data_IF_658200228742
#
_entry.id   IF_658200228742
#
_cell.length_a   1.000
_cell.length_b   1.000
_cell.length_c   1.000
_cell.angle_alpha   90.00
_cell.angle_beta   90.00
_cell.angle_gamma   90.00
#
_symmetry.space_group_name_H-M   'P 1'
#
loop_
_entity.id
_entity.type
_entity.pdbx_description
1 polymer ?
#
# COMPACT_ATOMS: atom_id res chain seq x y z
N UNK A 1 17.20 -11.71 -13.47
CA UNK A 1 16.08 -12.60 -14.57
C UNK A 1 16.45 -13.36 -14.96
N UNK A 2 17.43 -14.22 -15.24
CA UNK A 2 17.34 -15.66 -15.72
C UNK A 2 17.09 -16.39 -14.53
N UNK A 3 17.27 -16.36 -13.32
CA UNK A 3 16.17 -17.28 -12.10
C UNK A 3 14.89 -17.19 -12.30
N UNK A 4 14.31 -15.72 -12.47
CA UNK A 4 12.89 -15.82 -12.68
C UNK A 4 12.16 -16.59 -13.58
N UNK A 5 13.29 -16.33 -15.01
CA UNK A 5 12.75 -17.33 -16.04
C UNK A 5 12.83 -18.77 -16.03
N UNK A 6 13.88 -19.56 -15.08
CA UNK A 6 13.66 -20.40 -14.93
C UNK A 6 12.91 -21.50 -13.99
N UNK A 7 12.21 -20.05 -12.89
CA UNK A 7 11.63 -20.41 -11.97
C UNK A 7 9.81 -20.76 -12.36
N UNK A 8 9.43 -19.52 -14.00
CA UNK A 8 8.37 -19.71 -14.61
C UNK A 8 8.45 -20.74 -15.02
N UNK A 9 9.90 -21.66 -15.86
CA UNK A 9 9.58 -23.03 -16.37
C UNK A 9 9.19 -23.75 -15.51
N UNK A 10 9.49 -23.89 -14.72
CA UNK A 10 9.16 -25.41 -14.00
C UNK A 10 6.98 -25.23 -13.59
N UNK A 11 6.34 -24.24 -14.02
CA UNK A 11 5.30 -24.23 -13.65
C UNK A 11 4.60 -24.54 -15.35
N UNK A 12 5.29 -24.75 -16.35
CA UNK A 12 5.03 -24.72 -17.50
C UNK A 12 4.08 -26.62 -17.86
N UNK A 13 2.91 -25.89 -18.71
CA UNK A 13 1.85 -26.82 -18.80
C UNK A 13 3.09 -28.19 -20.00
N UNK A 14 2.30 -29.45 -20.60
CA UNK A 14 3.37 -30.21 -21.40
C UNK A 14 3.25 -29.88 -22.57
N UNK A 15 2.88 -28.72 -23.11
CA UNK A 15 2.97 -28.11 -23.95
C UNK A 15 3.48 -26.19 -23.96
N UNK A 16 4.33 -26.48 -23.04
CA UNK A 16 5.36 -25.30 -22.51
C UNK A 16 5.18 -23.96 -22.25
N UNK A 17 3.58 -23.88 -21.99
CA UNK A 17 2.87 -22.86 -21.40
C UNK A 17 2.45 -22.60 -20.13
N UNK A 18 2.34 -21.53 -19.89
CA UNK A 18 2.80 -20.88 -18.73
C UNK A 18 1.28 -20.20 -18.15
N UNK A 19 0.35 -20.21 -17.33
CA UNK A 19 -0.94 -19.55 -17.28
C UNK A 19 -0.25 -18.25 -16.72
N UNK A 20 -0.67 -16.90 -17.42
CA UNK A 20 -0.64 -15.70 -16.93
C UNK A 20 -0.71 -15.45 -15.42
N UNK A 21 -1.67 -15.89 -14.83
CA UNK A 21 -2.16 -15.91 -13.11
C UNK A 21 -0.76 -16.72 -12.45
N UNK A 22 0.22 -17.65 -12.99
CA UNK A 22 1.34 -18.27 -12.34
C UNK A 22 2.42 -17.08 -12.60
N UNK A 23 2.54 -16.39 -13.91
CA UNK A 23 3.80 -15.65 -14.24
C UNK A 23 3.89 -14.62 -13.62
N UNK A 24 2.20 -13.93 -13.09
CA UNK A 24 2.43 -12.68 -11.88
C UNK A 24 2.39 -13.15 -10.93
N UNK A 25 2.35 -14.55 -9.98
CA UNK A 25 2.31 -14.85 -9.10
C UNK A 25 4.32 -14.93 -8.65
N UNK A 26 5.27 -15.39 -10.42
CA UNK A 26 6.45 -15.90 -9.85
C UNK A 26 7.20 -15.01 -9.98
N UNK A 27 6.57 -13.81 -10.93
CA UNK A 27 7.85 -12.51 -11.30
C UNK A 27 7.45 -11.72 -10.40
N UNK A 28 8.47 -11.52 -9.59
CA UNK A 28 9.04 -10.63 -8.15
C UNK A 28 8.25 -9.20 -9.07
N UNK A 29 7.76 -8.66 -7.48
CA UNK A 29 7.01 -7.18 -7.60
C UNK A 29 5.33 -7.79 -7.77
N UNK A 30 5.03 -8.26 -8.52
CA UNK A 30 3.37 -8.59 -8.46
C UNK A 30 2.53 -8.27 -7.14
N UNK A 31 3.00 -8.73 -5.59
CA UNK A 31 2.81 -8.27 -4.60
C UNK A 31 2.47 -6.58 -4.40
N UNK A 32 4.04 -6.05 -4.41
CA UNK A 32 3.63 -4.47 -4.22
C UNK A 32 3.15 -3.96 -5.17
N UNK A 33 3.14 -4.12 -6.42
CA UNK A 33 1.88 -3.79 -7.26
C UNK A 33 0.78 -4.25 -6.89
N UNK A 34 -0.29 -4.95 -6.47
CA UNK A 34 -1.10 -5.60 -5.97
C UNK A 34 -1.72 -4.87 -5.14
N UNK A 35 -0.55 -4.44 -3.70
CA UNK A 35 -0.70 -3.54 -2.50
C UNK A 35 -0.90 -2.38 -3.00
N UNK A 36 -0.41 -1.94 -3.91
CA UNK A 36 -0.55 -0.26 -4.51
C UNK A 36 -2.18 -0.33 -5.13
N UNK A 37 -2.82 -1.12 -6.07
CA UNK A 37 -3.75 -1.16 -6.28
C UNK A 37 -4.81 -1.39 -5.22
N UNK A 38 -4.76 -1.95 -4.30
CA UNK A 38 -5.37 -2.40 -3.17
C UNK A 38 -5.38 -0.69 -2.26
N UNK A 39 -4.21 0.00 -2.12
CA UNK A 39 -4.33 1.21 -1.64
C UNK A 39 -5.22 1.85 -2.37
N UNK A 40 -5.07 2.43 -3.57
CA UNK A 40 -5.37 3.07 -4.65
C UNK A 40 -7.19 2.52 -4.62
N UNK A 41 -7.86 1.54 -4.76
CA UNK A 41 -9.17 0.85 -3.95
C UNK A 41 -9.28 1.84 -2.97
N UNK A 42 -8.63 1.06 -1.72
CA UNK A 42 -9.49 1.77 -0.57
C UNK A 42 -9.65 3.38 -0.51
N UNK A 43 -8.50 3.75 -0.98
CA UNK A 43 -8.39 5.81 -0.88
C UNK A 43 -10.11 6.28 -2.29
N UNK A 44 -10.00 5.04 -3.27
CA UNK A 44 -11.41 5.87 -3.96
C UNK A 44 -12.65 5.18 -3.33
N UNK A 45 -12.68 4.66 -2.31
CA UNK A 45 -13.59 4.37 -1.37
C UNK A 45 -14.34 2.67 -1.73
N UNK A 46 -13.59 2.41 -2.56
CA UNK A 46 -14.09 0.51 -3.03
C UNK A 46 -13.40 -0.14 -1.92
N UNK A 47 -13.64 -0.19 -0.77
CA UNK A 47 -13.65 -1.16 0.14
C UNK A 47 -13.57 -3.27 -0.14
N UNK A 48 -14.55 -3.45 -0.71
CA UNK A 48 -15.00 -4.16 -1.69
C UNK A 48 -13.61 -4.96 -2.24
N UNK A 49 -13.15 -4.09 -3.28
CA UNK A 49 -12.14 -4.34 -4.68
C UNK A 49 -10.67 -4.28 -3.54
N UNK A 50 -10.67 -3.16 -2.42
CA UNK A 50 -9.70 -3.02 -1.69
C UNK A 50 -9.76 -4.63 -0.50
N UNK A 51 -10.40 -5.12 -0.33
CA UNK A 51 -10.07 -6.45 0.78
C UNK A 51 -10.04 -7.84 -0.50
N UNK A 52 -10.59 -7.58 -1.79
CA UNK A 52 -10.43 -8.91 -2.70
C UNK A 52 -8.70 -8.85 -3.05
N UNK A 53 -7.97 -7.64 -2.72
CA UNK A 53 -6.86 -7.54 -3.66
C UNK A 53 -6.00 -7.75 -2.32
N UNK A 54 -5.91 -7.64 -1.30
CA UNK A 54 -5.55 -7.93 0.11
C UNK A 54 -5.57 -9.58 0.31
N UNK A 55 -6.88 -9.71 0.02
CA UNK A 55 -6.91 -11.52 0.14
C UNK A 55 -6.01 -12.28 -1.15
N UNK A 56 -5.85 -11.51 -2.15
CA UNK A 56 -5.00 -12.15 -3.09
C UNK A 56 -3.37 -12.04 -2.72
N UNK A 57 -2.95 -11.00 -2.27
CA UNK A 57 -1.46 -11.30 -1.45
C UNK A 57 -1.42 -12.40 -0.54
N UNK A 58 -2.69 -12.42 0.30
CA UNK A 58 -2.13 -13.44 1.55
C UNK A 58 -2.42 -15.15 0.65
N UNK A 59 -3.20 -15.33 -0.02
CA UNK A 59 -3.39 -16.43 -0.55
C UNK A 59 -1.68 -16.91 -1.46
N UNK A 60 -1.31 -16.10 -1.83
CA UNK A 60 0.36 -15.67 -2.16
C UNK A 60 1.00 -16.03 -1.26
N UNK A 61 1.15 -16.14 -0.30
CA UNK A 61 1.44 -16.68 0.85
C UNK A 61 2.53 -15.71 1.89
N UNK A 62 1.93 -13.92 1.48
CA UNK A 62 2.56 -12.69 1.85
C UNK A 62 2.30 -13.03 3.40
N UNK A 63 3.37 -12.82 4.75
CA UNK A 63 3.07 -12.52 5.54
C UNK A 63 2.72 -11.56 6.55
N UNK A 64 1.66 -10.87 7.51
CA UNK A 64 0.67 -9.80 7.25
C UNK A 64 2.02 -8.59 7.99
N UNK A 65 2.96 -9.42 8.66
CA UNK A 65 3.89 -8.01 9.01
C UNK A 65 4.52 -7.47 8.24
N UNK A 66 5.35 -8.31 7.01
CA UNK A 66 5.71 -8.47 5.97
C UNK A 66 5.02 -7.48 5.00
N UNK A 67 3.59 -7.81 4.70
CA UNK A 67 2.89 -6.63 4.10
C UNK A 67 2.57 -5.50 4.79
N UNK A 68 2.58 -5.42 5.78
CA UNK A 68 2.13 -3.91 6.94
C UNK A 68 3.30 -3.54 6.83
N UNK A 69 4.98 -3.47 6.87
CA UNK A 69 6.03 -3.38 6.90
C UNK A 69 6.18 -2.60 5.47
N UNK A 70 5.97 -2.86 4.44
CA UNK A 70 5.91 -2.52 3.43
C UNK A 70 4.71 -1.33 3.18
N UNK A 71 3.39 -1.43 3.53
CA UNK A 71 2.55 -0.61 3.66
C UNK A 71 2.85 0.55 4.53
N UNK A 72 3.02 0.31 5.93
CA UNK A 72 3.43 1.20 6.78
C UNK A 72 4.57 2.53 6.39
N UNK A 73 5.60 1.77 5.76
CA UNK A 73 6.58 2.75 5.33
C UNK A 73 6.08 3.86 3.69
N UNK A 74 5.35 3.33 3.08
CA UNK A 74 4.54 4.36 2.03
C UNK A 74 3.94 5.14 2.32
N UNK A 75 3.02 4.69 3.29
CA UNK A 75 1.74 5.78 3.88
C UNK A 75 2.35 6.42 4.59
N UNK A 76 3.43 6.75 5.69
CA UNK A 76 4.09 7.43 6.46
C UNK A 76 4.59 8.64 5.30
N UNK A 77 4.98 7.48 3.87
CA UNK A 77 5.87 9.13 3.34
C UNK A 77 4.88 9.71 3.09
N UNK A 78 3.47 9.52 2.49
CA UNK A 78 2.51 10.15 2.04
C UNK A 78 2.02 10.94 2.87
N UNK A 79 1.32 10.89 4.30
CA UNK A 79 1.33 12.03 5.52
C UNK A 79 2.79 12.80 5.62
N UNK A 80 3.52 12.29 5.46
CA UNK A 80 4.84 13.47 5.48
C UNK A 80 4.80 14.35 4.61
N UNK A 81 4.63 14.17 3.20
CA UNK A 81 4.34 15.09 1.99
C UNK A 81 2.80 16.13 2.30
N UNK A 82 2.19 14.93 2.73
CA UNK A 82 0.56 15.93 3.01
C UNK A 82 1.21 17.53 4.47
N UNK A 83 1.51 16.72 5.04
CA UNK A 83 2.10 17.61 6.27
C UNK A 83 3.49 19.14 5.73
N UNK A 84 4.29 18.85 5.11
CA UNK A 84 4.91 19.52 4.79
C UNK A 84 4.07 20.33 3.28
N UNK A 85 2.93 19.51 2.90
CA UNK A 85 2.27 20.67 2.30
C UNK A 85 1.63 22.05 2.77
N UNK A 86 0.96 21.25 3.97
CA UNK A 86 0.26 22.10 4.78
C UNK A 86 1.29 23.13 5.57
N UNK A 87 2.16 22.91 5.97
CA UNK A 87 2.85 23.60 6.39
C UNK A 87 3.29 24.92 5.71
N UNK A 88 3.58 24.48 4.28
CA UNK A 88 3.67 25.49 3.07
C UNK A 88 2.50 26.76 3.10
N UNK A 89 1.39 25.80 3.00
CA UNK A 89 0.35 26.68 3.13
C UNK A 89 -0.01 27.82 4.13
N UNK A 90 0.65 26.84 5.38
CA UNK A 90 0.22 27.92 7.13
C UNK A 90 1.31 28.81 6.62
N UNK A 91 2.08 28.69 6.37
CA UNK A 91 3.41 30.02 5.97
C UNK A 91 3.29 30.94 4.93
N UNK A 92 1.89 31.02 4.22
CA UNK A 92 1.27 31.96 2.96
C UNK A 92 2.66 32.07 1.86
N UNK A 93 2.96 30.51 1.97
CA UNK A 93 3.63 29.91 0.32
C UNK A 93 2.71 29.58 -0.55
N UNK A 94 2.79 29.15 -2.17
CA UNK A 94 2.11 28.44 -2.74
C UNK A 94 2.88 27.34 -2.66
N UNK A 95 1.73 26.09 -2.07
CA UNK A 95 2.09 24.48 -1.96
C UNK A 95 2.95 24.00 -3.30
N UNK A 96 4.15 23.87 -2.79
CA UNK A 96 4.98 22.64 -4.16
C UNK A 96 4.66 21.42 -4.27
N UNK A 97 3.58 20.90 -4.38
CA UNK A 97 3.68 19.02 -4.56
C UNK A 97 4.57 18.10 -4.83
N UNK A 98 5.58 18.92 -6.18
CA UNK A 98 6.84 18.03 -6.63
C UNK A 98 7.77 17.80 -5.05
N UNK A 99 8.07 19.13 -4.95
CA UNK A 99 9.09 19.54 -3.71
C UNK A 99 8.68 18.15 -2.79
N UNK A 100 7.78 18.50 -1.91
CA UNK A 100 6.88 17.97 -0.99
C UNK A 100 7.16 16.28 -1.07
N UNK A 101 6.76 15.97 -2.35
CA UNK A 101 6.78 14.21 -2.62
C UNK A 101 8.16 13.88 -2.65
N UNK A 102 9.04 14.49 -3.58
CA UNK A 102 10.67 14.23 -3.22
C UNK A 102 11.07 14.60 -1.95
N UNK A 103 10.95 15.57 -1.23
CA UNK A 103 10.90 15.31 0.46
C UNK A 103 11.11 14.12 1.23
N UNK A 104 9.86 13.98 1.04
CA UNK A 104 9.15 12.54 1.25
C UNK A 104 9.42 11.47 1.27
N UNK A 105 10.58 11.28 -0.14
CA UNK A 105 11.00 10.19 -0.74
C UNK A 105 9.87 9.52 -1.70
N UNK A 106 9.38 10.11 -2.18
CA UNK A 106 8.14 10.11 -3.11
C UNK A 106 8.90 10.32 -4.59
N UNK A 107 9.47 10.14 -5.11
CA UNK A 107 10.66 10.33 -5.97
C UNK A 107 11.04 9.65 -7.49
N UNK A 108 10.76 8.54 -6.65
CA UNK A 108 11.31 6.86 -7.43
C UNK A 108 10.29 6.48 -7.97
N UNK A 109 10.05 5.20 -8.42
CA UNK A 109 9.30 4.22 -9.00
C UNK A 109 7.73 4.83 -8.44
N UNK A 110 7.06 4.70 -9.08
CA UNK A 110 5.43 5.13 -8.90
C UNK A 110 5.03 6.86 -8.56
N UNK A 111 6.37 7.48 -9.48
CA UNK A 111 6.07 9.31 -9.11
C UNK A 111 5.24 9.45 -9.57
N UNK A 112 4.70 8.99 -10.42
CA UNK A 112 3.54 9.34 -11.74
C UNK A 112 1.82 9.96 -10.86
N UNK A 113 2.07 8.48 -9.96
CA UNK A 113 0.43 8.48 -9.28
C UNK A 113 0.39 9.40 -8.21
N UNK A 114 1.59 9.29 -7.43
CA UNK A 114 2.08 10.13 -6.16
C UNK A 114 1.22 11.45 -6.07
N UNK A 115 1.36 12.30 -7.03
CA UNK A 115 0.49 13.64 -6.72
C UNK A 115 -1.08 12.95 -6.32
N UNK A 116 -1.65 12.17 -7.43
CA UNK A 116 -2.56 11.89 -7.13
C UNK A 116 -3.57 11.12 -6.03
N UNK A 117 -2.52 10.27 -5.80
CA UNK A 117 -2.46 9.27 -4.10
C UNK A 117 -2.66 10.67 -2.94
N UNK A 118 -1.57 11.38 -3.09
CA UNK A 118 -1.63 12.78 -2.03
C UNK A 118 -2.89 13.12 -2.18
N UNK A 119 -3.44 13.58 -3.24
CA UNK A 119 -4.79 14.33 -3.14
C UNK A 119 -5.73 13.54 -2.63
N UNK A 120 -5.77 12.11 -3.13
CA UNK A 120 -6.91 11.32 -2.59
C UNK A 120 -6.74 10.62 -0.92
N UNK A 121 -5.66 10.81 -0.72
CA UNK A 121 -5.70 10.61 1.10
C UNK A 121 -6.21 12.16 1.81
N UNK A 122 -5.62 13.59 0.92
CA UNK A 122 -6.03 14.70 1.65
C UNK A 122 -5.71 14.56 3.26
N UNK A 123 -6.05 15.80 3.83
CA UNK A 123 -5.34 16.28 5.19
C UNK A 123 -6.08 15.43 5.87
N UNK A 124 -6.86 15.05 5.95
CA UNK A 124 -8.39 14.66 7.23
C UNK A 124 -7.57 12.78 7.26
N UNK A 125 -7.64 12.35 6.34
CA UNK A 125 -6.57 11.24 6.40
C UNK A 125 -5.08 10.91 7.00
N UNK A 126 -4.47 12.21 6.44
CA UNK A 126 -3.22 12.19 6.08
C UNK A 126 -2.50 12.48 7.91
N UNK A 127 -3.48 13.07 8.78
CA UNK A 127 -3.47 13.68 10.18
C UNK A 127 -3.87 11.90 10.89
N UNK A 128 -4.42 11.31 10.37
CA UNK A 128 -4.76 9.97 11.26
C UNK A 128 -3.76 8.85 10.67
N UNK A 129 -3.40 8.56 9.62
CA UNK A 129 -2.41 7.55 9.25
C UNK A 129 -1.45 7.26 10.20
N UNK A 130 -0.68 8.23 10.79
CA UNK A 130 0.27 7.90 12.32
C UNK A 130 -0.01 6.67 13.35
N UNK A 131 -1.19 7.63 13.48
CA UNK A 131 -1.86 6.68 14.71
C UNK A 131 -2.60 5.34 14.04
N UNK A 132 -2.93 5.58 13.07
CA UNK A 132 -3.57 3.76 12.72
C UNK A 132 -2.48 3.08 12.62
N UNK A 133 -1.18 3.63 11.87
CA UNK A 133 -0.16 2.79 11.77
C UNK A 133 0.41 2.37 13.27
N UNK A 134 0.46 3.38 14.29
CA UNK A 134 0.61 2.66 15.33
C UNK A 134 -0.09 1.47 16.45
N UNK A 135 -1.36 1.96 15.99
CA UNK A 135 -2.40 1.00 16.51
C UNK A 135 -2.22 -0.61 15.86
N UNK A 136 -2.42 -0.54 14.22
CA UNK A 136 -1.69 -1.88 13.70
C UNK A 136 -0.71 -2.41 14.05
N UNK A 137 0.48 -1.79 14.07
CA UNK A 137 1.45 -1.76 14.30
C UNK A 137 1.79 -3.27 16.07
N UNK A 138 0.84 -2.00 16.89
CA UNK A 138 0.40 -2.42 18.24
C UNK A 138 -0.15 -4.26 18.14
N UNK A 139 -1.27 -3.73 17.72
CA UNK A 139 -1.70 -5.03 17.31
C UNK A 139 -1.36 -6.72 16.55
N UNK A 140 -0.49 -6.35 15.46
CA UNK A 140 0.45 -7.28 15.23
C UNK A 140 1.21 -7.42 15.56
N UNK A 141 2.19 -7.04 16.64
CA UNK A 141 3.01 -7.79 17.40
C UNK A 141 2.77 -8.13 18.62
N UNK A 142 1.63 -8.14 19.35
CA UNK A 142 0.79 -8.41 20.56
C UNK A 142 0.00 -10.18 19.77
N UNK A 143 -0.12 -9.70 18.80
CA UNK A 143 -0.73 -11.00 18.40
C UNK A 143 0.20 -12.52 17.91
N UNK A 144 1.02 -12.66 18.55
CA UNK A 144 2.64 -13.52 18.05
C UNK A 144 2.50 -14.75 17.54
N UNK A 145 0.56 -15.16 17.51
CA UNK A 145 0.45 -16.22 17.15
C UNK A 145 -0.37 -16.94 16.23
N UNK A 146 -1.16 -15.90 15.66
CA UNK A 146 -1.97 -16.64 14.66
C UNK A 146 -1.75 -15.29 13.41
N UNK A 147 -1.89 -16.27 12.18
CA UNK A 147 -1.48 -15.27 11.05
C UNK A 147 -3.21 -14.50 10.50
N UNK A 148 -4.37 -15.22 10.62
CA UNK A 148 -5.67 -14.71 10.89
C UNK A 148 -5.66 -13.20 11.35
N UNK A 149 -5.04 -13.62 12.75
CA UNK A 149 -5.37 -12.29 13.42
C UNK A 149 -4.19 -11.14 12.65
N UNK A 150 -3.19 -11.28 12.47
CA UNK A 150 -2.70 -10.28 11.94
C UNK A 150 -3.36 -9.87 10.45
N UNK A 151 -3.87 -10.89 9.49
CA UNK A 151 -4.85 -10.41 8.29
C UNK A 151 -6.09 -9.83 8.75
N UNK A 152 -6.52 -9.97 9.90
CA UNK A 152 -7.69 -8.86 10.23
C UNK A 152 -7.20 -7.50 10.40
N UNK A 153 -6.14 -7.33 11.15
CA UNK A 153 -5.27 -5.98 11.68
C UNK A 153 -4.70 -5.24 10.45
N UNK A 154 -4.75 -6.15 9.09
CA UNK A 154 -4.17 -5.40 7.74
C UNK A 154 -5.83 -4.88 7.03
N UNK A 155 -6.74 -5.80 7.37
CA UNK A 155 -7.62 -5.69 6.36
C UNK A 155 -8.63 -4.19 7.39
N UNK A 156 -8.31 -4.09 8.45
CA UNK A 156 -9.23 -3.08 9.45
C UNK A 156 -8.30 -1.82 9.27
N UNK A 157 -7.05 -1.85 8.55
CA UNK A 157 -6.29 -0.69 8.07
C UNK A 157 -7.22 -0.29 7.10
N UNK A 158 -7.54 -1.27 5.88
CA UNK A 158 -7.42 -0.72 4.50
C UNK A 158 -9.22 -0.41 4.76
N UNK A 159 -9.88 -0.81 5.50
CA UNK A 159 -11.05 -0.40 5.60
C UNK A 159 -11.22 0.82 6.24
N UNK A 160 -10.41 1.54 6.91
CA UNK A 160 -9.73 2.84 7.68
C UNK A 160 -9.75 3.91 6.77
N UNK A 161 -8.77 3.11 5.87
CA UNK A 161 -8.42 4.29 3.99
C UNK A 161 -9.27 4.41 3.15
N UNK A 162 -10.29 3.06 3.30
CA UNK A 162 -11.80 3.47 2.01
C UNK A 162 -12.66 4.29 3.20
N UNK A 163 -12.48 4.33 4.57
CA UNK A 163 -13.78 5.68 4.73
C UNK A 163 -13.80 6.79 4.43
N UNK A 164 -14.91 7.24 4.59
CA UNK A 164 -14.41 9.09 4.21
C UNK A 164 -14.40 9.58 5.23
N UNK A 165 -13.61 10.65 5.28
CA UNK A 165 -13.17 11.20 6.54
C UNK A 165 -13.83 12.73 5.82
N UNK A 166 -14.67 12.85 6.64
CA UNK A 166 -15.27 14.86 6.18
C UNK A 166 -14.17 15.27 6.49
N UNK A 167 -14.14 16.25 5.53
CA UNK A 167 -13.21 17.57 5.93
C UNK A 167 -13.47 18.09 7.71
N UNK A 168 -12.12 18.38 8.47
CA UNK A 168 -12.83 18.77 9.50
C UNK A 168 -12.83 20.58 9.15
#
# INVERSE_FOLDING_TARGET
MEQELSKIALFADDKGKVPMPTIKQVVGGWRTRTMWDAVDAALAGDAAKALDLVDLIFRGGEHPLALFGSLAWSLRRYANATEEVLRQMRSGRKPNLPAALKTAGLGGWGADKAPDQLKQIGSARAKQISQWLLEADLQLKRSHSHESRGRLVIEKLFLRLAKELKPA
#
